data_IF_751601636513
#
_entry.id   IF_751601636513
#
_cell.length_a   1.000
_cell.length_b   1.000
_cell.length_c   1.000
_cell.angle_alpha   90.00
_cell.angle_beta   90.00
_cell.angle_gamma   90.00
#
_symmetry.space_group_name_H-M   'P 1'
#
loop_
_entity.id
_entity.type
_entity.pdbx_description
1 polymer ?
#
# COMPACT_ATOMS: atom_id res chain seq x y z
N UNK A 1 -14.51 -0.13 -30.05
CA UNK A 1 -13.78 1.10 -29.34
C UNK A 1 -11.90 0.71 -29.20
N UNK A 2 -11.19 1.43 -29.90
CA UNK A 2 -9.83 1.10 -29.20
C UNK A 2 -9.05 2.64 -29.23
N UNK A 3 -8.53 2.35 -27.62
CA UNK A 3 -7.81 3.67 -27.09
C UNK A 3 -6.35 3.83 -28.08
N UNK A 4 -6.01 4.80 -28.49
CA UNK A 4 -5.14 5.39 -28.85
C UNK A 4 -4.10 5.36 -27.50
N UNK A 5 -2.68 5.32 -27.60
CA UNK A 5 -1.48 5.57 -26.53
C UNK A 5 -1.70 5.95 -25.23
N UNK A 6 -2.41 7.33 -26.32
CA UNK A 6 -2.26 8.71 -25.37
C UNK A 6 -3.79 8.83 -24.20
N UNK A 7 -4.70 8.07 -25.04
CA UNK A 7 -5.95 7.98 -24.52
C UNK A 7 -5.89 6.39 -23.13
N UNK A 8 -5.08 5.70 -23.62
CA UNK A 8 -5.10 4.43 -22.58
C UNK A 8 -4.56 4.84 -21.14
N UNK A 9 -3.49 5.81 -21.65
CA UNK A 9 -2.57 6.06 -20.30
C UNK A 9 -3.06 7.40 -19.41
N UNK A 10 -4.18 8.07 -20.45
CA UNK A 10 -4.98 9.28 -19.72
C UNK A 10 -6.37 8.81 -18.74
N UNK A 11 -6.28 7.26 -19.37
CA UNK A 11 -8.41 7.20 -19.22
C UNK A 11 -8.02 5.70 -18.54
N UNK A 12 -7.29 5.13 -18.87
CA UNK A 12 -7.23 3.63 -17.90
C UNK A 12 -6.78 3.52 -16.35
N UNK A 13 -7.32 3.43 -15.71
CA UNK A 13 -6.63 3.01 -13.69
C UNK A 13 -5.39 2.32 -14.15
N UNK A 14 -4.64 3.44 -12.82
CA UNK A 14 -3.13 3.17 -12.56
C UNK A 14 -3.34 2.39 -11.39
N UNK A 15 -1.78 2.08 -10.87
CA UNK A 15 -1.86 1.39 -9.48
C UNK A 15 -2.08 2.62 -9.02
N UNK A 16 -2.24 2.28 -7.47
CA UNK A 16 -3.16 3.10 -6.31
C UNK A 16 -0.99 3.87 -5.60
N UNK A 17 -1.56 5.50 -5.81
CA UNK A 17 -0.51 6.06 -5.00
C UNK A 17 -0.79 5.58 -3.95
N UNK A 18 0.21 5.90 -2.89
CA UNK A 18 0.84 5.77 -1.59
C UNK A 18 1.43 6.02 -0.79
N UNK A 19 1.29 6.86 0.19
CA UNK A 19 2.09 7.13 1.44
C UNK A 19 1.68 6.62 2.52
N UNK A 20 2.82 5.65 3.51
CA UNK A 20 3.02 5.70 4.43
C UNK A 20 3.91 6.17 5.61
N UNK A 21 3.31 5.94 7.00
CA UNK A 21 4.35 6.15 7.85
C UNK A 21 4.74 4.75 8.60
N UNK A 22 5.89 4.16 9.14
CA UNK A 22 6.41 3.23 9.98
C UNK A 22 6.58 3.68 10.67
N UNK A 23 6.23 3.38 12.05
CA UNK A 23 7.13 3.20 13.44
C UNK A 23 6.96 1.28 13.71
N UNK A 24 7.97 0.89 14.33
CA UNK A 24 8.83 -0.12 14.53
C UNK A 24 10.10 -0.06 15.52
N UNK A 25 10.08 -1.05 16.47
CA UNK A 25 11.69 -1.21 17.15
C UNK A 25 11.57 -2.39 17.69
N UNK A 26 12.40 -2.97 17.97
CA UNK A 26 13.70 -4.34 18.44
C UNK A 26 13.74 -4.08 19.69
N UNK A 27 13.68 -5.48 20.53
CA UNK A 27 14.98 -5.30 21.19
C UNK A 27 16.34 -5.32 21.46
N UNK A 28 17.25 -5.39 22.20
CA UNK A 28 18.74 -5.44 22.38
C UNK A 28 19.34 -6.13 21.34
N UNK A 29 18.62 -7.84 21.41
CA UNK A 29 18.91 -8.79 20.67
C UNK A 29 18.63 -8.32 19.06
N UNK A 30 18.02 -7.24 18.33
CA UNK A 30 17.19 -6.73 17.15
C UNK A 30 16.17 -8.06 17.01
N UNK A 31 15.62 -8.27 17.37
CA UNK A 31 14.36 -8.77 17.30
C UNK A 31 13.04 -8.13 17.70
N UNK A 32 12.09 -7.64 16.71
CA UNK A 32 10.82 -6.52 16.94
C UNK A 32 9.64 -7.17 17.66
N UNK A 33 9.86 -6.27 18.49
CA UNK A 33 8.32 -5.73 19.54
C UNK A 33 7.27 -5.39 19.14
N UNK A 34 7.39 -4.62 17.82
CA UNK A 34 5.98 -4.05 17.37
C UNK A 34 6.33 -3.29 16.21
N UNK A 35 5.25 -3.09 15.18
CA UNK A 35 5.14 -2.55 14.17
C UNK A 35 3.59 -1.82 13.92
N UNK A 36 3.41 -0.28 13.79
CA UNK A 36 2.45 0.33 13.65
C UNK A 36 2.88 0.66 12.03
N UNK A 37 1.65 0.82 11.56
CA UNK A 37 1.89 1.43 9.82
C UNK A 37 0.52 1.73 9.61
N UNK A 38 0.25 2.97 9.26
CA UNK A 38 -0.45 4.24 8.84
C UNK A 38 -0.28 4.01 7.30
N UNK A 39 -1.11 4.14 6.57
CA UNK A 39 -1.10 4.62 5.15
C UNK A 39 -2.39 5.09 4.64
N UNK A 40 -1.99 6.24 3.64
CA UNK A 40 -2.96 7.15 2.66
C UNK A 40 -2.41 6.80 1.32
N UNK A 41 -4.05 6.05 0.89
CA UNK A 41 -3.91 5.50 -0.46
C UNK A 41 -4.86 6.75 -1.37
N UNK A 42 -4.65 6.87 -2.45
CA UNK A 42 -5.39 7.75 -3.49
C UNK A 42 -6.10 6.96 -4.38
N UNK A 43 -7.26 6.57 -3.70
CA UNK A 43 -8.12 6.19 -4.32
C UNK A 43 -8.89 6.89 -5.93
N UNK A 44 -8.48 7.76 -6.23
CA UNK A 44 -9.15 8.61 -7.68
C UNK A 44 -10.43 9.11 -7.26
N UNK A 45 -11.32 9.18 -8.17
CA UNK A 45 -12.71 10.04 -8.23
C UNK A 45 -13.73 9.24 -7.70
N UNK A 46 -13.18 7.65 -7.94
CA UNK A 46 -14.84 6.71 -7.14
C UNK A 46 -14.36 5.66 -7.07
N UNK A 47 -15.12 5.19 -6.48
CA UNK A 47 -14.41 3.52 -6.21
C UNK A 47 -14.43 2.61 -7.18
N UNK A 48 -13.24 1.85 -7.09
CA UNK A 48 -13.11 0.71 -7.78
C UNK A 48 -12.68 -0.84 -6.99
N UNK A 49 -11.76 -1.39 -7.67
CA UNK A 49 -10.71 -2.05 -6.90
C UNK A 49 -9.68 -1.63 -5.86
N UNK A 50 -9.10 -0.18 -6.87
CA UNK A 50 -8.65 0.41 -5.40
C UNK A 50 -8.83 0.17 -3.82
N UNK A 51 -10.32 0.24 -3.86
CA UNK A 51 -10.58 0.31 -2.06
C UNK A 51 -10.42 -1.10 -1.42
N UNK A 52 -10.09 -2.15 -1.83
CA UNK A 52 -9.73 -3.34 -1.65
C UNK A 52 -8.58 -3.79 -1.71
N UNK A 53 -7.47 -2.79 -2.04
CA UNK A 53 -6.05 -2.57 -2.53
C UNK A 53 -5.74 -3.30 -0.88
N UNK A 54 -6.01 -2.01 0.64
CA UNK A 54 -5.15 -2.92 1.55
C UNK A 54 -5.47 -4.07 2.10
N UNK A 55 -6.35 -4.66 1.87
CA UNK A 55 -6.65 -5.91 2.37
C UNK A 55 -5.41 -7.05 2.18
N UNK A 56 -4.88 -6.72 1.44
CA UNK A 56 -3.48 -7.40 0.55
C UNK A 56 -2.38 -6.86 1.19
N UNK A 57 -2.38 -5.83 1.75
CA UNK A 57 -0.96 -4.83 1.94
C UNK A 57 -0.69 -5.66 3.37
N UNK A 58 -1.99 -5.78 4.00
CA UNK A 58 -2.02 -5.93 5.57
C UNK A 58 -1.28 -7.10 6.09
N UNK A 59 -0.95 -8.38 4.69
CA UNK A 59 0.07 -9.81 4.54
C UNK A 59 0.99 -9.22 4.81
N UNK A 60 1.37 -8.57 4.14
CA UNK A 60 3.37 -8.52 3.99
C UNK A 60 3.83 -7.64 5.23
N UNK A 61 2.77 -6.62 5.41
CA UNK A 61 3.25 -5.99 6.89
C UNK A 61 2.87 -6.59 7.85
N UNK A 62 2.63 -7.45 8.32
CA UNK A 62 2.21 -8.18 9.19
C UNK A 62 3.30 -9.55 9.23
N UNK A 63 3.12 -10.59 8.12
CA UNK A 63 4.27 -11.37 8.09
C UNK A 63 5.59 -11.85 7.39
N UNK A 64 5.75 -10.80 6.82
CA UNK A 64 7.03 -10.62 5.99
C UNK A 64 8.40 -10.97 7.29
N UNK A 65 8.27 -10.55 8.61
CA UNK A 65 9.12 -10.60 9.57
C UNK A 65 8.36 -11.28 10.71
N UNK A 66 8.97 -12.28 11.86
CA UNK A 66 8.27 -12.37 13.08
C UNK A 66 7.69 -11.30 13.55
N UNK A 67 6.88 -10.33 14.06
CA UNK A 67 6.55 -9.56 14.60
C UNK A 67 5.26 -9.60 15.29
N UNK A 68 5.49 -9.74 16.48
CA UNK A 68 4.43 -10.00 17.55
C UNK A 68 3.48 -9.08 17.80
N UNK A 69 3.06 -7.68 18.07
CA UNK A 69 2.12 -6.82 18.08
C UNK A 69 2.23 -5.80 16.36
N UNK A 70 1.06 -5.72 15.90
CA UNK A 70 1.13 -5.36 14.64
C UNK A 70 -0.31 -4.26 14.12
N UNK A 71 -0.07 -3.38 14.22
CA UNK A 71 -1.30 -2.47 14.14
C UNK A 71 -1.05 -1.66 12.43
N UNK A 72 -1.79 -1.84 11.58
CA UNK A 72 -2.27 -1.35 10.35
C UNK A 72 -3.43 -0.37 10.36
N UNK A 73 -3.35 0.12 9.64
CA UNK A 73 -4.67 1.01 9.36
C UNK A 73 -4.52 1.76 7.95
N UNK A 74 -5.30 1.80 7.61
CA UNK A 74 -5.32 2.45 5.77
C UNK A 74 -6.36 3.35 5.39
N UNK A 75 -6.23 4.51 4.99
CA UNK A 75 -7.30 5.40 4.40
C UNK A 75 -7.35 5.25 3.08
N UNK A 76 -7.78 5.00 2.52
CA UNK A 76 -8.28 4.83 1.08
C UNK A 76 -8.98 6.70 0.49
N UNK A 77 -8.83 7.21 0.18
CA UNK A 77 -9.10 8.78 0.16
C UNK A 77 -9.18 9.29 -1.35
N UNK A 78 -10.98 9.91 -1.15
CA UNK A 78 -11.19 10.42 -2.72
C UNK A 78 -10.34 11.33 -3.15
N UNK A 79 -9.79 11.69 -4.62
CA UNK A 79 -9.03 12.78 -5.09
C UNK A 79 -10.44 13.09 -6.62
N UNK A 80 -9.43 14.44 -7.12
CA UNK A 80 -9.95 14.52 -8.46
C UNK A 80 -8.77 13.77 -9.59
N UNK A 81 -8.20 12.63 -8.84
CA UNK A 81 -7.39 11.85 -9.95
C UNK A 81 -8.15 10.77 -10.84
N UNK A 82 -7.46 10.03 -12.09
CA UNK A 82 -7.94 8.97 -12.21
C UNK A 82 -8.17 8.16 -11.14
N UNK A 83 -9.50 7.14 -10.62
CA UNK A 83 -10.05 6.07 -9.81
C UNK A 83 -8.48 4.66 -10.09
N UNK A 84 -8.47 4.28 -9.14
CA UNK A 84 -7.07 3.19 -8.93
C UNK A 84 -8.18 1.81 -9.39
N UNK A 85 -7.13 0.82 -9.91
CA UNK A 85 -7.48 -0.40 -9.87
C UNK A 85 -6.23 -1.35 -9.82
N UNK A 86 -6.79 -2.87 -10.09
CA UNK A 86 -5.76 -3.92 -9.74
C UNK A 86 -4.58 -3.87 -10.75
N UNK A 87 -3.33 -3.71 -9.97
CA UNK A 87 -2.00 -3.82 -11.08
C UNK A 87 -1.27 -5.34 -10.39
N UNK A 88 -0.21 -6.03 -10.97
CA UNK A 88 0.20 -7.02 -10.87
C UNK A 88 0.91 -6.84 -9.16
N UNK A 89 0.59 -7.70 -8.33
CA UNK A 89 1.09 -7.61 -6.74
C UNK A 89 0.06 -7.27 -6.13
N UNK A 90 -1.01 -5.98 -6.54
CA UNK A 90 -2.50 -5.49 -5.70
C UNK A 90 -1.89 -4.71 -3.89
N UNK A 91 -0.59 -4.79 -4.36
CA UNK A 91 -0.65 -3.57 -3.35
C UNK A 91 0.48 -4.22 -2.37
N UNK A 92 0.97 -5.46 -2.79
CA UNK A 92 2.26 -6.21 -2.12
C UNK A 92 3.26 -5.50 -2.38
N UNK A 93 3.48 -4.84 -3.76
CA UNK A 93 5.03 -4.18 -3.67
C UNK A 93 5.26 -2.83 -3.04
N UNK A 94 4.01 -2.27 -2.80
CA UNK A 94 3.65 -0.59 -2.04
C UNK A 94 3.92 -1.22 -0.43
N UNK A 95 3.53 -2.58 -0.27
CA UNK A 95 3.36 -2.28 1.31
C UNK A 95 5.04 -3.48 1.60
N UNK A 96 5.44 -3.93 1.37
CA UNK A 96 6.96 -4.82 1.05
C UNK A 96 8.04 -3.52 1.09
N UNK A 97 7.58 -2.76 0.34
CA UNK A 97 9.15 -1.34 -0.05
C UNK A 97 9.03 -0.56 1.06
N UNK A 98 7.61 -0.76 1.83
CA UNK A 98 7.80 0.53 3.17
C UNK A 98 8.06 -0.73 4.15
N UNK A 99 8.09 -1.39 4.61
CA UNK A 99 8.36 -2.95 5.16
C UNK A 99 10.07 -2.94 5.26
N UNK A 100 10.61 -3.40 4.14
CA UNK A 100 11.89 -3.22 3.82
C UNK A 100 12.33 -2.32 4.00
N UNK A 101 11.95 -1.14 3.47
CA UNK A 101 13.13 0.64 4.08
C UNK A 101 12.84 1.02 5.25
N UNK A 102 12.04 0.37 5.87
CA UNK A 102 11.97 0.35 7.61
C UNK A 102 12.58 -0.85 8.32
N UNK A 103 13.15 -1.55 7.17
CA UNK A 103 14.04 -2.60 7.87
C UNK A 103 15.68 -1.84 7.66
N UNK A 104 16.25 -1.31 6.51
CA UNK A 104 17.13 -0.95 6.58
C UNK A 104 17.75 0.56 7.63
N UNK A 105 17.12 1.44 8.21
CA UNK A 105 16.89 2.47 9.38
C UNK A 105 17.34 1.86 10.49
#
# INVERSE_FOLDING_TARGET
MIFSRQEEFTASPPRQPTIATVEQGCDKNGKLTFRKVDMILDNGAYTSWGATTPSVMMVPVSSLYRVPNVHFEATCVYTNNIYAQAMRGYGNPQATYVVEQSMDQ
#
